data_IF_565586733114
#
_entry.id   IF_565586733114
#
_cell.length_a   1.000
_cell.length_b   1.000
_cell.length_c   1.000
_cell.angle_alpha   90.00
_cell.angle_beta   90.00
_cell.angle_gamma   90.00
#
_symmetry.space_group_name_H-M   'P 1'
#
loop_
_entity.id
_entity.type
_entity.pdbx_description
1 polymer ?
#
# COMPACT_ATOMS: atom_id res chain seq x y z
N UNK A 1 -2.11 3.37 -14.41
CA UNK A 1 -1.97 3.52 -13.33
C UNK A 1 -2.06 2.23 -12.39
N UNK A 2 -1.16 1.42 -12.12
CA UNK A 2 -1.22 0.35 -11.28
C UNK A 2 -2.41 -0.05 -10.98
N UNK A 3 -2.51 -1.46 -10.73
CA UNK A 3 -3.63 -1.85 -10.28
C UNK A 3 -3.10 -2.67 -8.91
N UNK A 4 -4.01 -2.10 -7.30
CA UNK A 4 -3.77 -2.80 -6.43
C UNK A 4 -3.61 -4.69 -6.37
N UNK A 5 -2.49 -5.28 -6.32
CA UNK A 5 -2.34 -6.67 -6.23
C UNK A 5 -2.10 -7.20 -5.00
N UNK A 6 -1.87 -6.72 -4.01
CA UNK A 6 -1.72 -6.89 -2.85
C UNK A 6 -1.93 -5.58 -1.96
N UNK A 7 -3.27 -6.05 -0.68
CA UNK A 7 -3.30 -5.28 0.05
C UNK A 7 -3.37 -6.00 1.42
N UNK A 8 -2.73 -5.47 2.64
CA UNK A 8 -2.26 -5.49 4.22
C UNK A 8 -2.21 -4.68 4.73
N UNK A 9 -2.53 -4.86 6.13
CA UNK A 9 -2.07 -3.54 6.95
C UNK A 9 -0.89 -3.88 8.04
N UNK A 10 0.11 -2.65 8.09
CA UNK A 10 1.09 -3.31 9.23
C UNK A 10 0.98 -3.17 10.70
N UNK A 11 1.99 -3.42 11.49
CA UNK A 11 1.44 -3.65 12.96
C UNK A 11 1.09 -2.56 13.53
N UNK A 12 1.58 -1.37 13.09
CA UNK A 12 1.51 0.24 13.52
C UNK A 12 0.26 0.99 12.95
N UNK A 13 -0.86 0.04 11.98
CA UNK A 13 -2.35 0.78 11.63
C UNK A 13 -2.18 1.13 10.00
N UNK A 14 -0.79 1.14 9.18
CA UNK A 14 -0.72 1.57 8.32
C UNK A 14 -1.20 0.65 6.80
N UNK A 15 -1.76 1.05 6.03
CA UNK A 15 -2.17 0.25 4.48
C UNK A 15 -1.01 0.41 3.49
N UNK A 16 -0.52 -0.82 3.32
CA UNK A 16 0.57 -1.48 2.36
C UNK A 16 -0.29 -1.54 1.34
N UNK A 17 0.33 -0.78 -0.31
CA UNK A 17 -0.56 -1.53 -1.24
C UNK A 17 1.03 -1.90 -2.08
N UNK A 18 0.29 -2.91 -2.58
CA UNK A 18 1.40 -3.49 -3.86
C UNK A 18 0.91 -3.39 -5.37
N UNK A 19 1.50 -2.42 -6.11
CA UNK A 19 1.24 -2.79 -7.53
C UNK A 19 1.62 -3.19 -8.14
N UNK A 20 1.32 -3.89 -9.68
CA UNK A 20 1.63 -4.24 -10.67
C UNK A 20 2.27 -3.99 -11.22
N UNK A 21 2.21 -2.33 -11.88
CA UNK A 21 2.77 -1.62 -12.86
C UNK A 21 4.16 -0.62 -12.78
N UNK A 22 4.29 -0.32 -11.58
CA UNK A 22 5.29 0.89 -11.26
C UNK A 22 6.41 -0.72 -10.02
N UNK A 23 6.09 -1.60 -10.05
CA UNK A 23 7.03 -2.38 -9.07
C UNK A 23 7.13 -1.67 -7.85
N UNK A 24 6.06 -1.05 -7.03
CA UNK A 24 6.33 -0.27 -5.93
C UNK A 24 5.25 -0.27 -4.87
N UNK A 25 5.94 -0.51 -3.71
CA UNK A 25 4.94 -0.39 -2.74
C UNK A 25 4.66 0.67 -2.01
N UNK A 26 3.59 0.94 -1.83
CA UNK A 26 3.15 2.23 -0.95
C UNK A 26 2.58 1.79 0.41
N UNK A 27 3.35 2.79 1.47
CA UNK A 27 2.76 2.82 2.90
C UNK A 27 1.66 4.26 2.96
N UNK A 28 0.59 3.76 3.55
CA UNK A 28 -0.60 5.05 3.61
C UNK A 28 -0.57 5.29 4.51
N UNK A 29 -0.66 6.26 5.15
CA UNK A 29 -0.87 6.77 6.61
C UNK A 29 -1.90 7.52 7.29
N UNK A 30 -2.78 7.17 8.24
CA UNK A 30 -4.17 8.70 8.32
C UNK A 30 -3.12 9.76 8.30
N UNK A 31 -3.34 10.79 8.08
CA UNK A 31 -3.40 12.51 8.34
C UNK A 31 -4.02 12.52 9.91
N UNK A 32 -3.25 13.29 10.87
CA UNK A 32 -4.19 14.02 11.86
C UNK A 32 -5.04 15.26 11.45
#
# INVERSE_FOLDING_TARGET
RGRPVGVTVDPKGALIIADDLANTVWRVTRNK
#
